data_IF_079336536486
#
_entry.id   IF_079336536486
#
_cell.length_a   1.000
_cell.length_b   1.000
_cell.length_c   1.000
_cell.angle_alpha   90.00
_cell.angle_beta   90.00
_cell.angle_gamma   90.00
#
_symmetry.space_group_name_H-M   'P 1'
#
loop_
_entity.id
_entity.type
_entity.pdbx_description
1 polymer ?
#
# COMPACT_ATOMS: atom_id res chain seq x y z
N UNK A 1 20.52 -28.02 -12.67
CA UNK A 1 19.85 -26.21 -12.49
C UNK A 1 19.31 -26.26 -13.68
N UNK A 2 17.87 -26.18 -13.98
CA UNK A 2 17.49 -25.88 -15.36
C UNK A 2 17.46 -24.21 -15.49
N UNK A 3 17.77 -23.31 -16.53
CA UNK A 3 18.36 -22.17 -17.20
C UNK A 3 16.89 -21.21 -16.36
N UNK A 4 16.10 -22.17 -15.53
CA UNK A 4 14.75 -21.30 -15.53
C UNK A 4 14.99 -20.97 -13.93
N UNK A 5 15.37 -21.31 -13.61
CA UNK A 5 15.80 -21.79 -11.59
C UNK A 5 17.20 -21.47 -11.38
N UNK A 6 17.52 -20.13 -11.23
CA UNK A 6 18.88 -19.65 -10.96
C UNK A 6 19.40 -19.29 -9.67
N UNK A 7 20.30 -19.27 -9.14
CA UNK A 7 20.64 -18.90 -7.73
C UNK A 7 19.85 -17.39 -7.17
N UNK A 8 20.29 -16.49 -8.35
CA UNK A 8 19.53 -15.34 -8.07
C UNK A 8 17.98 -15.35 -7.96
N UNK A 9 17.37 -15.97 -8.40
CA UNK A 9 15.80 -15.47 -8.40
C UNK A 9 14.96 -14.99 -7.13
N UNK A 10 15.49 -15.38 -5.93
CA UNK A 10 14.96 -15.09 -5.01
C UNK A 10 15.17 -13.67 -4.68
N UNK A 11 16.28 -13.29 -5.01
CA UNK A 11 16.90 -11.61 -4.74
C UNK A 11 15.74 -10.40 -5.17
N UNK A 12 14.89 -11.12 -6.54
CA UNK A 12 13.73 -10.10 -7.19
C UNK A 12 12.21 -10.56 -6.51
N UNK A 13 12.29 -11.65 -5.59
CA UNK A 13 11.35 -11.74 -4.51
C UNK A 13 11.18 -11.03 -3.22
N UNK A 14 12.39 -11.05 -2.71
CA UNK A 14 12.65 -10.15 -1.66
C UNK A 14 12.30 -8.74 -1.95
N UNK A 15 13.30 -8.02 -3.16
CA UNK A 15 13.26 -7.01 -3.53
C UNK A 15 11.83 -6.57 -3.57
N UNK A 16 10.33 -7.35 -4.06
CA UNK A 16 8.99 -6.83 -3.96
C UNK A 16 8.85 -7.02 -2.45
N UNK A 17 8.91 -8.00 -1.92
CA UNK A 17 8.42 -7.40 -0.26
C UNK A 17 9.41 -5.75 0.06
N UNK A 18 10.16 -5.95 -0.18
CA UNK A 18 10.79 -4.53 0.28
C UNK A 18 10.11 -3.20 -0.26
N UNK A 19 10.07 -3.59 -1.46
CA UNK A 19 9.22 -2.17 -2.30
C UNK A 19 7.48 -2.14 -1.77
N UNK A 20 7.08 -2.88 -1.66
CA UNK A 20 5.89 -2.87 -1.29
C UNK A 20 5.72 -2.43 0.16
N UNK A 21 6.60 -2.33 1.08
CA UNK A 21 6.22 -1.98 2.22
C UNK A 21 6.98 -0.80 2.18
N UNK A 22 8.38 -0.39 1.89
CA UNK A 22 8.65 0.98 1.61
C UNK A 22 7.86 2.03 1.21
N UNK A 23 7.35 1.30 -0.02
CA UNK A 23 6.47 2.85 -0.93
C UNK A 23 5.44 2.90 -0.03
N UNK A 24 4.55 1.99 0.42
CA UNK A 24 3.33 2.05 1.13
C UNK A 24 3.56 2.42 2.35
N UNK A 25 4.79 2.57 3.21
CA UNK A 25 4.60 3.41 4.47
C UNK A 25 5.24 4.31 4.23
N UNK A 26 6.00 4.76 3.04
CA UNK A 26 6.43 6.83 2.73
C UNK A 26 4.45 7.18 2.53
N UNK A 27 3.83 6.39 1.73
CA UNK A 27 2.70 6.98 1.85
C UNK A 27 1.69 7.40 2.75
N UNK A 28 1.88 6.25 3.53
CA UNK A 28 0.98 6.36 4.97
C UNK A 28 1.69 7.54 5.84
N UNK A 29 2.94 7.70 5.85
CA UNK A 29 3.44 8.53 6.49
C UNK A 29 3.36 10.14 6.46
N UNK A 30 3.79 10.10 4.63
CA UNK A 30 3.23 11.85 4.00
C UNK A 30 1.96 11.89 4.43
N UNK A 31 0.30 10.94 3.92
CA UNK A 31 -0.36 11.31 4.23
C UNK A 31 -0.89 11.78 5.80
N UNK A 32 -0.33 11.14 6.90
CA UNK A 32 -0.54 11.46 8.18
C UNK A 32 0.03 12.45 8.50
N UNK A 33 1.33 13.14 7.72
CA UNK A 33 2.36 13.95 8.29
C UNK A 33 1.43 15.72 7.92
N UNK A 34 0.65 15.33 6.78
CA UNK A 34 -0.11 16.51 6.09
C UNK A 34 -1.34 16.68 7.12
N UNK A 35 -2.13 15.24 7.05
CA UNK A 35 -3.24 15.73 7.50
C UNK A 35 -3.28 15.89 9.21
N UNK A 36 -2.11 15.84 9.87
CA UNK A 36 -2.03 16.21 11.11
C UNK A 36 -1.34 17.43 11.06
N UNK A 37 -0.76 18.21 10.39
CA UNK A 37 -0.59 19.63 10.30
C UNK A 37 -1.92 20.16 10.28
N UNK A 38 -2.85 19.82 9.63
CA UNK A 38 -4.20 20.55 9.08
C UNK A 38 -4.86 20.55 10.83
N UNK A 39 -4.69 18.84 11.39
CA UNK A 39 -5.69 18.94 12.35
C UNK A 39 -5.32 19.64 13.54
N UNK A 40 -3.62 19.64 13.77
CA UNK A 40 -3.27 20.50 14.90
C UNK A 40 -3.71 22.01 14.62
N UNK A 41 -3.58 22.41 13.66
CA UNK A 41 -4.27 23.83 13.10
C UNK A 41 -5.56 23.88 13.50
N UNK A 42 -6.46 23.00 13.15
CA UNK A 42 -8.10 23.20 14.15
C UNK A 42 -8.13 22.63 15.22
N UNK A 43 -7.62 22.13 15.94
CA UNK A 43 -6.79 21.99 17.41
C UNK A 43 -6.88 22.90 18.24
N UNK A 44 -6.25 24.37 18.00
CA UNK A 44 -6.08 25.40 18.43
C UNK A 44 -7.09 26.19 18.69
N UNK A 45 -8.15 26.10 17.50
CA UNK A 45 -8.98 27.29 17.39
C UNK A 45 -10.85 26.51 17.64
N UNK A 46 -10.81 24.95 17.20
CA UNK A 46 -12.37 24.56 17.69
C UNK A 46 -11.53 22.97 18.49
N UNK A 47 -11.31 22.40 19.61
CA UNK A 47 -10.95 21.11 19.71
C UNK A 47 -11.81 20.21 19.83
N UNK A 48 -13.29 20.81 19.91
CA UNK A 48 -14.26 19.68 19.64
C UNK A 48 -14.77 19.23 18.57
N UNK A 49 -13.76 19.53 17.37
CA UNK A 49 -13.85 19.11 16.25
C UNK A 49 -12.78 17.38 15.67
N UNK A 50 -11.56 18.07 16.83
CA UNK A 50 -10.46 17.58 16.66
C UNK A 50 -10.85 15.91 16.49
N UNK A 51 -11.52 15.35 17.25
CA UNK A 51 -12.09 13.58 17.05
C UNK A 51 -12.87 13.50 15.57
N UNK A 52 -13.19 14.45 15.39
CA UNK A 52 -14.18 14.10 13.93
C UNK A 52 -13.09 14.63 12.96
N UNK A 53 -12.06 15.45 12.98
CA UNK A 53 -11.11 15.29 11.93
C UNK A 53 -9.55 14.09 11.91
N UNK A 54 -9.86 13.41 12.76
CA UNK A 54 -8.54 12.22 12.62
C UNK A 54 -8.71 11.24 11.17
N UNK A 55 -10.59 11.13 10.74
CA UNK A 55 -10.45 10.49 9.62
C UNK A 55 -9.79 10.23 8.09
N UNK A 56 -8.80 10.91 8.05
CA UNK A 56 -7.83 11.33 6.76
C UNK A 56 -7.01 10.58 7.17
N UNK A 57 -6.08 10.60 8.59
CA UNK A 57 -5.02 9.89 9.34
C UNK A 57 -5.23 8.67 9.55
N UNK A 58 -6.45 7.85 9.68
CA UNK A 58 -6.72 6.74 10.02
C UNK A 58 -7.06 6.24 8.37
N UNK A 59 -7.33 6.82 7.31
CA UNK A 59 -7.21 6.44 5.96
C UNK A 59 -6.02 6.31 5.53
N UNK A 60 -4.73 7.41 5.93
CA UNK A 60 -3.62 7.01 5.24
C UNK A 60 -3.10 5.89 6.04
N UNK A 61 -3.63 5.14 7.57
CA UNK A 61 -2.37 4.62 8.47
C UNK A 61 -2.85 2.88 7.29
N UNK A 62 -4.40 2.99 6.76
CA UNK A 62 -4.84 1.68 6.27
C UNK A 62 -3.95 1.68 4.87
N UNK A 63 -3.13 2.26 4.21
CA UNK A 63 -2.12 2.10 3.19
C UNK A 63 -1.07 1.25 2.98
N UNK A 64 -0.68 1.28 4.47
CA UNK A 64 0.45 1.07 5.14
C UNK A 64 0.10 -0.31 5.85
N UNK A 65 -1.45 -0.88 5.97
CA UNK A 65 -1.87 -2.41 5.63
C UNK A 65 -1.65 -3.27 4.50
N UNK A 66 -1.89 -2.89 3.58
CA UNK A 66 -2.14 -3.03 2.21
C UNK A 66 -0.55 -3.60 1.87
N UNK A 67 0.47 -2.94 2.01
CA UNK A 67 1.68 -3.24 1.66
C UNK A 67 2.12 -4.10 2.59
N UNK A 68 1.58 -4.39 3.83
CA UNK A 68 1.85 -5.20 4.82
C UNK A 68 1.20 -6.66 4.57
N UNK A 69 0.08 -6.55 3.89
CA UNK A 69 -0.55 -7.87 3.90
C UNK A 69 -0.03 -8.53 2.48
N UNK A 70 0.52 -7.75 1.15
CA UNK A 70 1.32 -8.04 0.59
C UNK A 70 2.87 -8.59 0.58
N UNK A 71 3.11 -7.97 1.63
CA UNK A 71 5.03 -8.19 1.81
C UNK A 71 4.95 -9.40 2.66
N UNK A 72 4.00 -9.85 3.70
CA UNK A 72 3.49 -10.90 4.31
C UNK A 72 3.24 -12.15 3.66
N UNK A 73 2.48 -12.45 2.54
CA UNK A 73 1.90 -13.18 1.23
C UNK A 73 3.22 -13.52 0.93
N UNK A 74 4.05 -12.71 0.03
CA UNK A 74 5.19 -12.86 -0.74
C UNK A 74 6.22 -13.54 0.01
N UNK A 75 6.35 -13.10 1.39
CA UNK A 75 7.27 -14.12 1.95
C UNK A 75 6.86 -15.22 2.53
N UNK A 76 5.59 -15.67 3.27
CA UNK A 76 5.33 -17.21 3.45
C UNK A 76 5.34 -17.91 2.20
N UNK A 77 5.58 -17.32 0.42
CA UNK A 77 5.45 -17.70 -0.34
C UNK A 77 7.19 -18.57 -0.99
N UNK A 78 7.99 -17.86 -0.55
CA UNK A 78 9.53 -18.25 -0.38
C UNK A 78 9.97 -19.34 0.45
N UNK A 79 10.19 -20.07 -0.38
CA UNK A 79 10.69 -21.56 0.27
C UNK A 79 12.33 -21.65 -0.18
N UNK A 80 13.55 -22.05 0.98
CA UNK A 80 15.00 -22.19 0.61
C UNK A 80 14.95 -23.39 0.15
N UNK A 81 14.09 -24.35 0.70
CA UNK A 81 14.04 -25.86 0.11
C UNK A 81 13.84 -25.91 -1.32
N UNK A 82 12.83 -25.15 -1.80
CA UNK A 82 12.71 -25.42 -2.98
C UNK A 82 12.96 -24.81 -4.00
N UNK A 83 13.45 -24.99 -5.58
CA UNK A 83 13.99 -24.58 -6.51
C UNK A 83 12.59 -23.19 -7.00
N UNK A 84 12.95 -22.21 -6.76
CA UNK A 84 12.44 -20.70 -6.99
C UNK A 84 12.77 -20.18 -8.75
N UNK A 85 11.73 -20.40 -9.28
CA UNK A 85 11.59 -20.02 -10.83
C UNK A 85 12.21 -18.63 -11.05
N UNK A 86 12.15 -18.05 -11.86
CA UNK A 86 12.85 -16.30 -12.25
C UNK A 86 11.74 -15.92 -12.34
N UNK A 87 10.19 -16.54 -12.87
CA UNK A 87 9.50 -16.14 -13.44
C UNK A 87 8.75 -15.28 -11.96
N UNK A 88 8.67 -16.52 -11.05
CA UNK A 88 8.46 -15.65 -9.67
C UNK A 88 8.78 -14.61 -9.27
N UNK A 89 10.28 -14.23 -9.27
CA UNK A 89 10.51 -13.36 -8.85
C UNK A 89 10.52 -12.15 -9.63
N UNK A 90 10.28 -12.33 -10.74
CA UNK A 90 9.51 -11.01 -11.49
C UNK A 90 8.28 -10.59 -11.08
N UNK A 91 7.34 -11.47 -11.02
CA UNK A 91 6.28 -11.58 -10.34
C UNK A 91 6.16 -10.88 -9.03
N UNK A 92 6.77 -11.44 -8.09
CA UNK A 92 6.57 -11.25 -6.67
C UNK A 92 6.80 -9.43 -6.44
N UNK A 93 7.96 -9.18 -7.78
CA UNK A 93 8.26 -8.18 -7.56
C UNK A 93 7.66 -6.76 -8.20
N UNK A 94 6.89 -7.23 -9.57
CA UNK A 94 5.81 -6.26 -10.02
C UNK A 94 4.62 -6.25 -8.80
N UNK A 95 3.96 -7.62 -8.42
CA UNK A 95 2.66 -7.86 -7.28
C UNK A 95 3.32 -6.11 -6.06
N UNK A 96 4.60 -6.04 -5.53
CA UNK A 96 5.13 -5.56 -4.67
C UNK A 96 5.42 -4.19 -5.11
N UNK A 97 5.68 -3.64 -6.13
CA UNK A 97 5.72 -2.41 -7.31
C UNK A 97 4.56 -1.74 -6.97
N UNK A 98 3.21 -2.77 -7.66
CA UNK A 98 2.02 -2.74 -7.85
C UNK A 98 1.42 -1.97 -6.64
N UNK A 99 1.47 -2.64 -5.83
CA UNK A 99 0.70 -2.20 -4.69
C UNK A 99 1.81 -1.58 -4.06
N UNK A 100 3.08 -1.23 -4.21
CA UNK A 100 3.79 -0.05 -3.38
C UNK A 100 3.43 1.83 -3.55
N UNK A 101 3.36 1.51 -5.36
CA UNK A 101 4.01 2.92 -5.82
C UNK A 101 1.96 3.35 -6.02
N UNK A 102 1.04 2.50 -6.32
CA UNK A 102 -0.24 3.04 -5.73
C UNK A 102 -0.44 3.34 -4.55
N UNK A 103 -0.03 2.85 -3.65
CA UNK A 103 -0.28 3.37 -2.11
C UNK A 103 0.14 4.53 -1.93
N UNK A 104 1.59 4.45 -2.55
CA UNK A 104 2.41 6.05 -2.32
C UNK A 104 1.30 6.96 -3.58
N UNK A 105 0.80 7.04 -3.96
CA UNK A 105 -0.09 8.10 -4.66
C UNK A 105 -0.93 8.25 -4.12
N UNK A 106 -2.01 7.23 -3.50
CA UNK A 106 -3.02 7.14 -2.74
C UNK A 106 -2.97 7.91 -1.54
N UNK A 107 -1.71 7.72 -0.85
CA UNK A 107 -1.01 8.56 0.43
C UNK A 107 -0.57 10.38 0.15
N UNK A 108 -0.30 10.52 -0.80
CA UNK A 108 -0.04 11.73 -1.36
C UNK A 108 -1.36 12.56 -1.38
N UNK A 109 -2.42 11.66 -2.30
CA UNK A 109 -3.81 12.26 -2.67
C UNK A 109 -4.22 12.49 -1.07
N UNK A 110 -4.62 11.80 -0.36
CA UNK A 110 -4.95 11.33 1.31
C UNK A 110 -4.15 12.97 2.16
N UNK A 111 -3.23 13.05 1.79
CA UNK A 111 -2.54 14.27 2.66
C UNK A 111 -3.05 15.28 2.35
N UNK A 112 -2.82 15.77 1.01
CA UNK A 112 -3.36 17.07 0.34
C UNK A 112 -4.83 17.60 0.74
N UNK A 113 -5.80 16.75 0.65
CA UNK A 113 -7.17 16.45 0.67
C UNK A 113 -7.48 16.48 1.77
N UNK A 114 -6.72 16.02 2.78
CA UNK A 114 -6.93 16.23 3.97
C UNK A 114 -6.36 17.35 4.59
N UNK A 115 -5.58 17.78 4.52
CA UNK A 115 -5.27 19.06 5.36
C UNK A 115 -6.17 20.67 4.54
N UNK A 116 -6.34 20.20 3.41
CA UNK A 116 -7.08 21.31 3.08
C UNK A 116 -8.65 21.12 3.30
N UNK A 117 -9.32 20.13 3.23
CA UNK A 117 -10.38 19.59 3.61
C UNK A 117 -10.72 20.11 5.55
N UNK A 118 -9.79 19.58 6.32
CA UNK A 118 -9.69 19.78 7.80
C UNK A 118 -9.27 21.73 7.97
N UNK A 119 -8.91 22.29 7.08
CA UNK A 119 -8.52 23.68 6.99
C UNK A 119 -10.23 24.05 7.06
N UNK A 120 -10.71 23.75 6.16
CA UNK A 120 -11.99 24.43 5.57
C UNK A 120 -13.12 23.95 6.48
N UNK A 121 -13.10 23.12 7.55
CA UNK A 121 -13.61 22.86 8.15
C UNK A 121 -14.20 22.95 9.73
N UNK A 122 -12.72 24.05 9.42
CA UNK A 122 -13.14 25.19 10.66
C UNK A 122 -14.08 26.57 10.14
N UNK A 123 -14.33 26.50 9.03
CA UNK A 123 -15.33 27.50 8.83
C UNK A 123 -16.70 27.06 8.76
N UNK A 124 -17.00 26.08 7.99
CA UNK A 124 -18.18 25.44 7.48
C UNK A 124 -18.11 23.66 7.99
N UNK A 125 -18.77 23.62 8.98
CA UNK A 125 -19.51 21.85 9.76
C UNK A 125 -19.83 20.78 8.31
N UNK A 126 -20.64 21.43 7.58
CA UNK A 126 -21.24 21.02 6.11
C UNK A 126 -19.96 20.32 5.16
N UNK A 127 -18.98 20.70 5.15
CA UNK A 127 -17.91 20.12 4.56
C UNK A 127 -17.78 18.88 4.84
N UNK A 128 -17.79 17.99 6.17
CA UNK A 128 -17.54 17.04 6.80
C UNK A 128 -17.73 15.46 5.50
N UNK A 129 -18.97 15.57 5.47
CA UNK A 129 -19.88 14.69 4.47
C UNK A 129 -18.84 14.56 3.14
N UNK A 130 -18.72 16.17 2.36
CA UNK A 130 -17.81 16.08 1.22
C UNK A 130 -16.12 15.45 1.83
N UNK A 131 -15.50 15.64 2.84
CA UNK A 131 -14.30 15.34 3.08
C UNK A 131 -14.36 14.16 3.26
N UNK A 132 -14.79 13.47 3.85
CA UNK A 132 -14.87 11.82 4.07
C UNK A 132 -15.11 11.14 2.34
N UNK A 133 -16.46 11.72 1.29
CA UNK A 133 -16.45 11.46 0.24
C UNK A 133 -15.34 11.26 -0.91
N UNK A 134 -14.64 12.55 -0.67
CA UNK A 134 -12.90 12.26 -1.62
C UNK A 134 -11.99 11.27 -1.03
N UNK A 135 -12.05 11.74 -0.34
CA UNK A 135 -11.09 10.58 1.05
C UNK A 135 -11.52 8.93 0.47
N UNK A 136 -12.84 8.59 0.21
CA UNK A 136 -12.90 7.33 -0.39
C UNK A 136 -12.66 7.38 -1.76
N UNK A 137 -12.39 7.97 -2.29
CA UNK A 137 -12.05 7.80 -3.93
C UNK A 137 -10.71 7.86 -4.15
N UNK A 138 -9.75 8.54 -2.89
CA UNK A 138 -8.37 8.58 -3.43
C UNK A 138 -8.10 7.40 -2.65
N UNK A 139 -8.51 6.84 -1.46
CA UNK A 139 -7.52 5.49 -0.88
C UNK A 139 -7.98 4.23 -1.87
N UNK A 140 -9.43 4.42 -2.73
CA UNK A 140 -9.26 3.30 -3.55
C UNK A 140 -8.60 2.93 -4.53
N UNK A 141 -7.38 4.11 -4.74
CA UNK A 141 -6.31 3.97 -5.83
C UNK A 141 -5.43 2.90 -5.43
N UNK A 142 -5.28 2.94 -3.42
CA UNK A 142 -4.71 2.23 -3.24
C UNK A 142 -5.48 0.83 -3.37
N UNK A 143 -6.59 0.65 -2.71
CA UNK A 143 -7.26 -0.66 -3.11
C UNK A 143 -6.91 -1.55 -4.86
N UNK A 144 -6.94 -0.42 -5.61
CA UNK A 144 -6.97 -0.90 -7.16
C UNK A 144 -5.26 -1.32 -7.01
N UNK A 145 -4.55 -1.33 -6.21
CA UNK A 145 -2.70 -1.61 -6.58
C UNK A 145 -2.65 -3.27 -5.50
N UNK A 146 -3.53 -3.20 -4.38
CA UNK A 146 -3.55 -4.53 -3.48
C UNK A 146 -4.30 -6.15 -4.69
N UNK A 147 -5.61 -5.36 -5.22
CA UNK A 147 -6.07 -6.51 -6.12
C UNK A 147 -5.42 -6.83 -6.99
N UNK A 148 -4.58 -6.04 -7.78
CA UNK A 148 -3.27 -6.29 -8.87
C UNK A 148 -2.36 -7.16 -8.26
N UNK A 149 -1.97 -6.71 -6.94
CA UNK A 149 -0.74 -7.65 -6.17
C UNK A 149 -1.22 -9.23 -6.17
N UNK A 150 -2.37 -9.20 -5.41
CA UNK A 150 -2.90 -10.22 -4.95
C UNK A 150 -3.64 -11.43 -6.44
N UNK A 151 -3.87 -11.07 -7.50
CA UNK A 151 -4.11 -11.54 -9.11
C UNK A 151 -2.41 -12.25 -9.12
N UNK A 152 -1.67 -11.32 -8.60
CA UNK A 152 -0.38 -11.44 -9.42
C UNK A 152 0.29 -12.40 -8.30
N UNK A 153 0.16 -12.70 -7.42
CA UNK A 153 0.75 -13.69 -6.27
C UNK A 153 -0.47 -14.90 -6.42
N UNK A 154 -1.75 -15.23 -7.08
CA UNK A 154 -2.23 -16.26 -6.95
C UNK A 154 -1.96 -16.92 -8.27
N UNK A 155 -1.42 -16.18 -9.24
CA UNK A 155 -0.69 -17.30 -11.01
C UNK A 155 0.06 -17.61 -9.93
N UNK A 156 1.44 -16.87 -9.39
CA UNK A 156 2.59 -17.67 -8.50
C UNK A 156 2.52 -18.82 -8.30
N UNK A 157 1.08 -19.29 -7.57
CA UNK A 157 1.49 -20.30 -6.80
C UNK A 157 0.62 -21.49 -7.75
N UNK A 158 0.06 -21.64 -9.00
CA UNK A 158 -0.54 -22.32 -9.65
C UNK A 158 0.71 -22.87 -10.86
N UNK A 159 1.67 -22.02 -11.01
CA UNK A 159 2.78 -22.65 -11.94
C UNK A 159 4.03 -22.97 -11.23
N UNK A 160 3.97 -22.48 -9.82
CA UNK A 160 5.02 -23.79 -8.71
C UNK A 160 5.73 -25.08 -9.32
N UNK A 161 4.50 -26.30 -9.85
CA UNK A 161 5.28 -27.27 -10.04
C UNK A 161 5.44 -27.62 -11.70
N UNK A 162 5.04 -27.17 -12.10
CA UNK A 162 5.17 -27.19 -13.72
C UNK A 162 6.31 -26.52 -14.62
N UNK A 163 6.97 -25.94 -13.79
CA UNK A 163 7.88 -24.75 -14.17
C UNK A 163 9.43 -25.18 -13.55
N UNK A 164 9.56 -25.69 -12.62
CA UNK A 164 11.16 -26.27 -12.24
C UNK A 164 10.35 -28.17 -11.88
N UNK A 165 9.97 -28.42 -12.68
CA UNK A 165 9.30 -29.91 -12.47
C UNK A 165 10.15 -30.94 -12.15
N UNK A 166 9.72 -31.70 -11.11
CA UNK A 166 10.37 -32.90 -10.56
C UNK A 166 9.79 -33.78 -11.90
N UNK A 167 10.74 -34.57 -12.75
CA UNK A 167 10.77 -35.76 -13.13
C UNK A 167 12.03 -36.58 -12.43
#
# INVERSE_FOLDING_TARGET
MSDLCPPFAPFFGFAGVAASMIFSTIGAAYGTSKAGIGITGLGTFRPDLLMKSLIPVVMAGIIAVYGLVVAVLISGGVDISKPYPLYSGFLHLGAGLACGLTGLSAGYAIGIVGDSCVRAYVHESKVFVTMVLILIFAEVLGLYGLIVALIMHSRTSQNWEELCGWS
#
